data_IF_875318497529
#
_entry.id   IF_875318497529
#
_cell.length_a   1.000
_cell.length_b   1.000
_cell.length_c   1.000
_cell.angle_alpha   90.00
_cell.angle_beta   90.00
_cell.angle_gamma   90.00
#
_symmetry.space_group_name_H-M   'P 1'
#
loop_
_entity.id
_entity.type
_entity.pdbx_description
1 polymer ?
#
# COMPACT_ATOMS: atom_id res chain seq x y z
N UNK A 1 10.82 -42.58 -24.07
CA UNK A 1 11.43 -41.72 -24.93
C UNK A 1 10.24 -40.70 -25.77
N UNK A 2 9.80 -39.70 -25.59
CA UNK A 2 9.22 -38.88 -26.05
C UNK A 2 9.42 -37.29 -26.32
N UNK A 3 10.30 -37.01 -27.56
CA UNK A 3 10.68 -35.79 -28.21
C UNK A 3 9.46 -34.82 -28.45
N UNK A 4 9.51 -33.48 -28.27
CA UNK A 4 10.20 -32.50 -27.86
C UNK A 4 9.41 -31.20 -27.65
N UNK A 5 10.19 -30.18 -27.32
CA UNK A 5 9.84 -28.73 -27.21
C UNK A 5 8.83 -28.16 -28.82
N UNK A 6 8.32 -27.24 -28.70
CA UNK A 6 7.93 -25.96 -29.81
C UNK A 6 7.44 -24.95 -28.75
N UNK A 7 8.66 -24.29 -29.25
CA UNK A 7 8.39 -22.47 -28.82
C UNK A 7 7.57 -21.53 -29.30
N UNK A 8 7.29 -20.55 -28.02
CA UNK A 8 7.21 -19.32 -28.13
C UNK A 8 6.52 -18.66 -29.73
N UNK A 9 5.80 -17.72 -29.41
CA UNK A 9 5.28 -16.90 -30.61
C UNK A 9 3.81 -15.60 -29.98
N UNK A 10 4.34 -15.16 -29.00
CA UNK A 10 4.23 -13.12 -29.48
C UNK A 10 3.13 -13.00 -30.38
N UNK A 11 1.74 -12.55 -29.91
CA UNK A 11 1.81 -10.98 -30.80
C UNK A 11 0.99 -10.16 -29.44
N UNK A 12 1.66 -8.94 -29.22
CA UNK A 12 1.32 -7.95 -28.04
C UNK A 12 0.80 -6.51 -29.15
N UNK A 13 -0.39 -7.12 -29.37
CA UNK A 13 -1.47 -5.90 -30.62
C UNK A 13 -0.91 -4.74 -29.16
N UNK A 14 -0.37 -3.86 -29.55
CA UNK A 14 -0.32 -2.38 -29.37
C UNK A 14 -1.63 -1.30 -29.55
N UNK A 15 -1.89 -0.65 -28.16
CA UNK A 15 -2.58 0.51 -28.34
C UNK A 15 -2.63 1.47 -29.22
N UNK A 16 -3.46 1.41 -30.38
CA UNK A 16 -3.33 2.61 -31.52
C UNK A 16 -4.16 3.72 -30.81
N UNK A 17 -3.74 4.61 -30.33
CA UNK A 17 -4.66 5.87 -29.59
C UNK A 17 -4.12 7.31 -30.90
N UNK A 18 -4.57 7.65 -31.20
CA UNK A 18 -4.82 8.64 -32.28
C UNK A 18 -4.62 9.82 -31.88
N UNK A 19 -3.21 10.57 -32.19
CA UNK A 19 -2.17 11.65 -31.24
C UNK A 19 -2.54 12.88 -32.30
N UNK A 20 -4.20 13.27 -31.62
CA UNK A 20 -4.93 14.76 -32.37
C UNK A 20 -3.94 16.29 -31.89
N UNK A 21 -2.73 15.95 -33.05
CA UNK A 21 -2.33 17.19 -32.78
C UNK A 21 -3.64 18.68 -33.49
N UNK A 22 -3.76 19.37 -32.68
CA UNK A 22 -4.49 20.89 -32.77
C UNK A 22 -3.86 22.23 -32.69
N UNK A 23 -3.34 22.27 -34.21
CA UNK A 23 -3.34 23.68 -34.09
C UNK A 23 -2.76 24.86 -33.34
N UNK A 24 -1.24 25.34 -34.05
CA UNK A 24 -0.94 26.85 -33.97
C UNK A 24 -2.09 27.94 -33.51
N UNK A 25 -2.03 28.70 -32.31
CA UNK A 25 -2.41 29.90 -32.22
C UNK A 25 -1.60 30.94 -31.97
N UNK A 26 -1.16 31.35 -32.95
CA UNK A 26 -0.19 32.51 -33.93
C UNK A 26 -1.02 34.15 -32.77
N UNK A 27 -0.01 33.77 -31.48
CA UNK A 27 -0.38 35.04 -30.68
C UNK A 27 0.48 36.02 -30.95
N UNK A 28 0.49 36.90 -31.72
CA UNK A 28 0.44 38.29 -31.90
C UNK A 28 1.04 38.99 -30.91
N UNK A 29 2.28 39.35 -30.19
CA UNK A 29 2.89 39.92 -29.27
C UNK A 29 3.29 41.11 -29.50
N UNK A 30 2.84 42.58 -29.53
CA UNK A 30 3.06 43.91 -30.04
C UNK A 30 4.45 43.97 -28.75
N UNK A 31 5.28 44.90 -29.90
CA UNK A 31 6.17 45.09 -29.21
C UNK A 31 6.80 46.14 -28.63
N UNK A 32 6.61 46.12 -27.16
CA UNK A 32 7.00 46.93 -26.05
C UNK A 32 8.66 46.73 -25.48
N UNK A 33 8.98 47.53 -25.51
CA UNK A 33 10.78 48.59 -25.11
C UNK A 33 11.02 47.59 -24.27
N UNK A 34 12.39 47.36 -24.26
CA UNK A 34 13.45 46.53 -23.38
C UNK A 34 13.70 48.17 -22.73
N UNK A 35 13.99 48.07 -20.93
CA UNK A 35 14.97 48.35 -20.07
C UNK A 35 15.97 47.40 -19.34
N UNK A 36 16.92 47.28 -19.85
CA UNK A 36 18.33 47.35 -18.50
C UNK A 36 17.64 46.36 -18.10
N UNK A 37 18.52 45.17 -17.92
CA UNK A 37 19.37 44.02 -16.89
C UNK A 37 18.82 44.72 -15.84
N UNK A 38 18.51 44.08 -14.62
CA UNK A 38 18.89 43.71 -13.78
C UNK A 38 18.14 42.33 -13.41
N UNK A 39 18.66 41.06 -13.53
CA UNK A 39 18.44 39.85 -13.36
C UNK A 39 18.84 39.21 -11.82
N UNK A 40 17.73 40.02 -10.76
CA UNK A 40 17.57 39.11 -9.77
C UNK A 40 16.99 38.00 -9.79
N UNK A 41 17.75 37.34 -10.26
CA UNK A 41 17.20 35.39 -10.43
C UNK A 41 16.79 35.25 -8.90
N UNK A 42 15.46 35.35 -8.55
CA UNK A 42 15.12 35.08 -7.55
C UNK A 42 15.00 33.25 -7.44
N UNK A 43 15.77 32.45 -7.09
CA UNK A 43 16.10 31.48 -6.62
C UNK A 43 14.53 30.96 -6.14
N UNK A 44 13.97 30.55 -6.99
CA UNK A 44 12.87 29.56 -6.72
C UNK A 44 13.51 28.46 -5.92
N UNK A 45 13.57 28.63 -4.84
CA UNK A 45 13.90 27.81 -3.03
C UNK A 45 12.73 26.49 -4.13
N UNK A 46 12.99 25.43 -4.84
CA UNK A 46 12.11 24.05 -4.94
C UNK A 46 12.72 23.41 -3.70
N UNK A 47 11.54 23.83 -2.72
CA UNK A 47 11.14 23.20 -1.23
C UNK A 47 11.16 21.41 -2.18
N UNK A 48 12.06 20.49 -1.76
CA UNK A 48 11.61 19.29 -1.60
C UNK A 48 10.26 18.63 -1.25
N UNK A 49 9.69 17.94 -2.11
CA UNK A 49 8.34 17.34 -1.79
C UNK A 49 8.66 16.87 -0.13
N UNK A 50 7.93 17.49 0.88
CA UNK A 50 8.26 16.81 1.96
C UNK A 50 7.03 15.99 1.96
N UNK A 51 7.35 14.54 1.92
CA UNK A 51 6.72 13.41 2.48
C UNK A 51 6.94 12.70 3.87
N UNK A 52 6.30 12.25 4.81
CA UNK A 52 5.92 11.76 5.67
C UNK A 52 5.95 10.40 5.34
N UNK A 53 7.44 9.45 5.55
CA UNK A 53 6.96 8.03 5.30
C UNK A 53 6.37 7.16 6.57
N UNK A 54 5.40 6.33 6.20
CA UNK A 54 4.74 5.97 7.29
C UNK A 54 5.87 4.80 8.21
N UNK A 55 4.97 4.85 9.01
CA UNK A 55 5.75 3.56 10.24
C UNK A 55 5.41 2.61 10.46
N UNK A 56 5.80 1.51 10.61
CA UNK A 56 5.02 0.41 10.74
C UNK A 56 4.15 0.23 12.69
N UNK A 57 4.88 0.92 13.47
CA UNK A 57 4.63 1.60 14.74
C UNK A 57 3.04 1.74 14.41
N UNK A 58 2.18 2.89 13.48
CA UNK A 58 1.54 3.40 13.39
C UNK A 58 0.19 2.67 12.98
N UNK A 59 0.80 1.65 12.57
CA UNK A 59 -0.58 0.60 12.16
C UNK A 59 -0.54 -1.30 13.18
N UNK A 60 0.36 -1.35 13.53
CA UNK A 60 0.31 -2.43 14.24
C UNK A 60 -0.21 -2.76 15.60
N UNK A 61 -0.75 -3.45 16.62
CA UNK A 61 -1.16 -3.58 17.24
C UNK A 61 -0.33 -3.75 18.34
N UNK A 62 -0.28 -3.41 19.50
CA UNK A 62 0.50 -3.24 20.30
C UNK A 62 1.05 -4.74 20.98
N UNK A 63 2.61 -4.81 21.08
CA UNK A 63 3.27 -6.05 21.42
C UNK A 63 3.19 -6.90 19.77
N UNK A 64 2.76 -6.55 19.00
CA UNK A 64 2.91 -7.29 17.61
C UNK A 64 4.38 -6.62 16.30
N UNK A 65 5.06 -5.71 17.05
CA UNK A 65 5.91 -4.79 16.14
C UNK A 65 6.92 -5.35 15.72
N UNK A 66 7.32 -6.76 16.26
CA UNK A 66 8.69 -7.54 15.96
C UNK A 66 7.98 -8.82 15.77
N UNK A 67 6.46 -9.20 15.87
CA UNK A 67 5.91 -10.62 15.37
C UNK A 67 6.87 -11.61 14.31
N UNK A 68 6.97 -12.93 14.51
CA UNK A 68 7.81 -13.69 13.65
C UNK A 68 7.01 -14.27 13.36
N UNK A 69 7.05 -15.22 12.15
CA UNK A 69 6.28 -16.26 11.27
C UNK A 69 6.44 -17.61 12.02
N UNK A 70 5.84 -18.39 12.39
CA UNK A 70 5.76 -19.46 13.12
C UNK A 70 4.77 -20.81 12.51
N UNK A 71 5.44 -21.26 11.76
CA UNK A 71 4.61 -22.09 11.06
C UNK A 71 4.53 -23.96 11.29
N UNK A 72 5.50 -23.85 12.44
CA UNK A 72 5.81 -25.15 13.19
C UNK A 72 4.32 -25.57 13.21
N UNK A 73 4.11 -27.00 12.78
CA UNK A 73 3.22 -28.05 13.72
C UNK A 73 2.85 -27.97 14.79
N UNK A 74 2.46 -27.48 16.25
CA UNK A 74 2.54 -27.57 17.39
C UNK A 74 1.85 -28.79 17.96
N UNK A 75 2.46 -29.76 18.21
CA UNK A 75 1.64 -31.16 18.84
C UNK A 75 1.44 -31.03 19.75
N UNK A 76 0.96 -29.77 20.23
CA UNK A 76 0.49 -29.25 21.53
C UNK A 76 -1.33 -28.32 21.22
N UNK A 77 -1.27 -28.65 19.29
CA UNK A 77 -3.32 -28.46 18.91
C UNK A 77 -4.10 -28.28 19.52
N UNK A 78 -4.15 -29.32 20.99
CA UNK A 78 -4.97 -29.35 21.60
C UNK A 78 -5.13 -27.93 22.80
N UNK A 79 -4.53 -27.02 22.86
CA UNK A 79 -4.39 -25.82 23.62
C UNK A 79 -4.96 -24.77 22.62
N UNK A 80 -6.45 -24.51 22.28
CA UNK A 80 -6.87 -23.36 21.48
C UNK A 80 -6.23 -22.02 21.71
N UNK A 81 -5.91 -21.87 22.82
CA UNK A 81 -5.39 -20.53 23.20
C UNK A 81 -3.71 -20.34 22.41
N UNK A 82 -3.14 -21.37 22.17
CA UNK A 82 -1.89 -21.17 21.76
C UNK A 82 -1.84 -21.12 20.48
N UNK A 83 -2.71 -22.04 19.75
CA UNK A 83 -3.11 -21.86 18.31
C UNK A 83 -3.78 -20.26 17.81
N UNK A 84 -4.68 -19.68 18.75
CA UNK A 84 -4.68 -18.22 18.30
C UNK A 84 -3.92 -17.74 18.60
N UNK A 85 -3.09 -17.63 19.56
CA UNK A 85 -1.99 -16.35 19.62
C UNK A 85 -0.91 -16.56 18.63
N UNK A 86 -0.65 -17.67 17.78
CA UNK A 86 0.23 -18.19 16.83
C UNK A 86 -0.33 -17.35 15.61
N UNK A 87 -1.36 -17.72 15.18
CA UNK A 87 -2.63 -17.07 14.25
C UNK A 87 -2.66 -15.37 14.45
N UNK A 88 -2.51 -14.91 15.52
CA UNK A 88 -2.42 -13.73 15.50
C UNK A 88 -1.23 -13.23 15.28
N UNK A 89 0.10 -13.54 15.75
CA UNK A 89 1.33 -13.69 15.61
C UNK A 89 1.93 -13.47 14.52
N UNK A 90 1.46 -14.53 13.54
CA UNK A 90 1.41 -14.88 11.96
C UNK A 90 1.03 -13.95 11.48
N UNK A 91 -0.48 -13.59 11.52
CA UNK A 91 -1.13 -12.49 11.00
C UNK A 91 -0.27 -11.44 10.87
N UNK A 92 0.21 -10.22 12.11
CA UNK A 92 0.73 -9.61 12.03
C UNK A 92 2.39 -9.84 11.06
N UNK A 93 2.91 -10.30 11.83
CA UNK A 93 4.44 -10.81 11.01
C UNK A 93 4.00 -10.75 9.67
N UNK A 94 3.34 -11.25 8.62
CA UNK A 94 2.91 -10.99 6.93
C UNK A 94 2.66 -9.84 7.11
N UNK A 95 1.63 -8.89 7.45
CA UNK A 95 0.88 -7.78 7.38
C UNK A 95 2.68 -6.98 7.27
N UNK A 96 3.69 -6.77 8.76
CA UNK A 96 4.98 -6.32 8.64
C UNK A 96 5.68 -5.97 7.39
N UNK A 97 5.68 -7.94 6.76
CA UNK A 97 7.04 -8.34 5.73
C UNK A 97 6.01 -7.39 4.48
N UNK A 98 4.56 -7.44 4.48
CA UNK A 98 3.91 -6.90 3.26
C UNK A 98 4.26 -4.92 3.47
N UNK A 99 3.98 -4.46 4.11
CA UNK A 99 4.09 -3.45 4.78
C UNK A 99 5.87 -2.50 4.38
N UNK A 100 6.46 -3.89 4.74
CA UNK A 100 8.14 -3.14 4.36
C UNK A 100 8.25 -3.24 3.27
N UNK A 101 7.75 -4.49 2.09
CA UNK A 101 7.93 -4.61 1.02
C UNK A 101 7.41 -3.08 0.13
N UNK A 102 6.41 -2.78 0.78
CA UNK A 102 5.39 -1.14 -0.28
C UNK A 102 6.15 -0.20 0.17
N UNK A 103 6.70 0.19 1.22
CA UNK A 103 8.03 0.54 1.68
C UNK A 103 9.08 0.96 0.94
N UNK A 104 9.57 -0.15 1.11
CA UNK A 104 10.48 -0.32 -0.33
C UNK A 104 10.37 -0.07 -1.35
N UNK A 105 8.87 -0.80 -2.11
CA UNK A 105 8.89 -0.13 -3.15
C UNK A 105 8.19 1.59 -3.39
N UNK A 106 8.01 2.23 -2.65
CA UNK A 106 7.89 3.92 -2.56
C UNK A 106 9.49 4.31 -2.72
N UNK A 107 10.17 3.76 -1.77
CA UNK A 107 11.68 4.26 -2.25
C UNK A 107 12.65 4.22 -3.36
N UNK A 108 11.53 3.20 -4.14
CA UNK A 108 12.39 3.19 -5.76
C UNK A 108 11.76 4.15 -6.54
N UNK A 109 10.81 5.06 -6.11
CA UNK A 109 10.03 5.76 -7.25
C UNK A 109 10.40 6.95 -7.22
N UNK A 110 10.34 7.68 -8.52
CA UNK A 110 11.03 9.25 -8.68
C UNK A 110 10.05 10.22 -7.24
N UNK A 111 10.71 10.93 -6.81
CA UNK A 111 10.42 12.04 -5.94
C UNK A 111 9.16 12.65 -5.97
N UNK A 112 8.30 12.71 -7.01
CA UNK A 112 6.98 13.59 -7.38
C UNK A 112 6.09 12.40 -7.01
N UNK A 113 5.90 10.95 -7.52
CA UNK A 113 5.23 9.43 -7.27
C UNK A 113 5.53 9.34 -5.84
N UNK A 114 6.60 9.39 -5.04
CA UNK A 114 6.67 9.13 -3.36
C UNK A 114 5.80 9.39 -2.88
N UNK A 115 5.75 10.44 -2.95
CA UNK A 115 4.38 11.12 -2.01
C UNK A 115 3.01 10.12 -2.04
N UNK A 116 2.54 10.40 -3.33
CA UNK A 116 1.09 9.49 -3.68
C UNK A 116 1.30 8.38 -3.41
N UNK A 117 2.37 7.27 -3.56
CA UNK A 117 2.80 5.90 -3.11
C UNK A 117 2.97 5.82 -1.63
N UNK A 118 3.12 6.53 -0.77
CA UNK A 118 3.33 6.41 0.84
C UNK A 118 1.53 6.76 1.37
N UNK A 119 1.30 7.41 0.60
CA UNK A 119 -0.42 7.90 0.94
C UNK A 119 -0.99 6.20 1.03
N UNK A 120 -0.88 5.79 -0.68
CA UNK A 120 -1.58 4.55 -0.42
C UNK A 120 -0.79 3.54 0.57
N UNK A 121 -0.04 3.49 0.98
CA UNK A 121 0.57 2.33 1.85
C UNK A 121 -0.29 2.79 2.86
N UNK A 122 -0.60 3.57 3.62
CA UNK A 122 -1.30 4.59 4.51
C UNK A 122 -2.73 4.50 4.66
N UNK A 123 -2.96 4.39 3.76
CA UNK A 123 -4.44 4.57 3.16
C UNK A 123 -5.03 2.82 3.60
N UNK A 124 -3.94 1.84 2.15
CA UNK A 124 -4.17 0.47 2.21
C UNK A 124 -3.96 -0.24 4.23
N UNK A 125 -2.93 0.83 5.14
CA UNK A 125 -3.01 0.12 6.49
C UNK A 125 -4.54 0.27 7.16
N UNK A 126 -4.83 1.64 6.72
CA UNK A 126 -6.01 2.38 7.81
C UNK A 126 -7.12 0.97 7.67
N UNK A 127 -7.23 0.79 5.94
CA UNK A 127 -8.45 0.19 5.68
C UNK A 127 -8.45 -1.60 6.11
N UNK A 128 -6.94 -2.09 6.25
CA UNK A 128 -6.81 -3.75 6.99
C UNK A 128 -7.09 -3.13 8.41
N UNK A 129 -7.33 -2.12 9.17
CA UNK A 129 -6.86 -2.16 10.44
C UNK A 129 -8.62 -2.11 10.47
N UNK A 130 -9.25 -1.34 10.30
CA UNK A 130 -10.86 -1.14 10.10
C UNK A 130 -11.52 -2.54 10.02
N UNK A 131 -10.91 -3.47 9.13
CA UNK A 131 -11.65 -4.81 8.41
C UNK A 131 -11.48 -5.52 9.56
N UNK A 132 -9.74 -5.56 10.26
CA UNK A 132 -9.67 -6.35 11.64
C UNK A 132 -10.39 -6.25 12.65
N UNK A 133 -10.66 -4.59 12.71
CA UNK A 133 -11.17 -4.77 13.99
C UNK A 133 -12.76 -4.82 13.73
N UNK A 134 -13.37 -5.33 12.34
CA UNK A 134 -14.92 -5.08 12.22
C UNK A 134 -15.33 -6.92 12.55
N UNK A 135 -13.87 -7.79 11.65
CA UNK A 135 -14.05 -9.17 12.00
C UNK A 135 -14.17 -9.28 13.43
N UNK A 136 -13.26 -8.82 14.08
CA UNK A 136 -13.19 -9.02 15.65
C UNK A 136 -14.33 -8.82 16.37
N UNK A 137 -14.95 -7.65 15.91
CA UNK A 137 -16.49 -7.29 16.48
C UNK A 137 -17.56 -8.66 16.22
N UNK A 138 -17.17 -8.96 15.03
CA UNK A 138 -18.24 -10.06 14.69
C UNK A 138 -18.15 -11.25 15.24
N UNK A 139 -16.64 -11.59 15.70
CA UNK A 139 -16.43 -12.81 16.13
C UNK A 139 -16.98 -12.73 17.77
N UNK A 140 -17.05 -11.50 18.23
CA UNK A 140 -16.99 -11.54 19.57
C UNK A 140 -18.63 -11.43 19.63
N UNK A 141 -19.29 -10.99 18.85
CA UNK A 141 -20.87 -11.00 18.70
C UNK A 141 -21.53 -12.36 18.40
N UNK A 142 -20.70 -13.03 18.05
CA UNK A 142 -21.27 -14.52 17.14
C UNK A 142 -21.08 -15.45 18.45
N UNK A 143 -19.27 -14.98 19.41
CA UNK A 143 -19.53 -16.25 20.83
C UNK A 143 -20.03 -15.49 21.59
N UNK A 144 -21.26 -14.06 21.77
CA UNK A 144 -22.04 -13.93 22.75
C UNK A 144 -23.35 -14.42 22.41
N UNK A 145 -23.84 -14.42 21.37
CA UNK A 145 -24.96 -15.10 21.06
C UNK A 145 -25.63 -16.48 21.47
N UNK A 146 -24.24 -16.85 21.68
CA UNK A 146 -24.38 -18.67 22.22
C UNK A 146 -25.04 -18.58 23.93
N UNK A 147 -25.17 -17.55 24.75
CA UNK A 147 -25.67 -16.83 25.80
C UNK A 147 -26.49 -15.81 26.14
N UNK A 148 -27.66 -16.29 25.58
CA UNK A 148 -29.34 -15.60 25.41
C UNK A 148 -29.98 -16.96 25.65
N UNK A 149 -30.70 -16.41 26.96
CA UNK A 149 -31.77 -17.94 27.62
C UNK A 149 -32.27 -18.31 26.93
N UNK A 150 -32.80 -19.65 26.20
CA UNK A 150 -33.66 -20.49 26.80
C UNK A 150 -34.94 -20.19 27.01
N UNK A 151 -35.70 -19.36 26.46
CA UNK A 151 -37.04 -18.86 27.44
C UNK A 151 -37.61 -19.88 27.83
N UNK A 152 -37.83 -20.63 28.94
CA UNK A 152 -38.67 -20.80 29.62
C UNK A 152 -39.65 -20.63 29.29
N UNK A 153 -40.69 -21.15 29.15
CA UNK A 153 -42.30 -21.09 29.01
C UNK A 153 -42.86 -20.09 29.11
#
# INVERSE_FOLDING_TARGET
MGKKLILLSVLLTLFMLPVSANETEEVTLQEVQTPEITSEIEEVQTSAPSYEIPQWSEFCEPGYENAKLNDKENILNIINFVDAERTKSNYWAERRINFEKAIDHCKTLTEDAKAFCYEGVRKSETERNEMYEQQRKQINYKNRGIIIDKPNY
#
